data_IF_437691610097
#
_entry.id   IF_437691610097
#
_cell.length_a   1.000
_cell.length_b   1.000
_cell.length_c   1.000
_cell.angle_alpha   90.00
_cell.angle_beta   90.00
_cell.angle_gamma   90.00
#
_symmetry.space_group_name_H-M   'P 1'
#
loop_
_entity.id
_entity.type
_entity.pdbx_description
1 polymer ?
#
# COMPACT_ATOMS: atom_id res chain seq x y z
N UNK A 1 24.25 18.73 8.74
CA UNK A 1 23.42 17.52 8.83
C UNK A 1 22.31 18.85 9.14
N UNK A 2 20.85 18.78 8.96
CA UNK A 2 19.44 19.74 9.11
C UNK A 2 19.53 19.02 10.74
N UNK A 3 18.90 19.38 11.79
CA UNK A 3 18.62 19.41 12.61
C UNK A 3 17.67 18.35 13.12
N UNK A 4 17.00 18.47 12.18
CA UNK A 4 16.00 17.48 12.16
C UNK A 4 16.59 15.43 12.16
N UNK A 5 18.20 15.64 11.27
CA UNK A 5 18.73 14.29 10.89
C UNK A 5 19.50 14.24 12.02
N UNK A 6 19.87 15.27 13.02
CA UNK A 6 20.85 14.97 13.87
C UNK A 6 20.20 14.79 15.14
N UNK A 7 19.00 15.08 15.33
CA UNK A 7 18.44 14.72 17.12
C UNK A 7 18.51 13.54 17.33
N UNK A 8 18.12 12.25 16.29
CA UNK A 8 18.13 11.02 16.98
C UNK A 8 19.18 10.53 17.31
N UNK A 9 20.67 10.25 16.02
CA UNK A 9 21.49 9.76 16.61
C UNK A 9 22.50 10.47 17.35
N UNK A 10 22.21 11.82 17.45
CA UNK A 10 22.77 12.37 18.95
C UNK A 10 22.46 11.95 20.03
N UNK A 11 20.95 12.14 20.21
CA UNK A 11 20.79 11.53 21.82
C UNK A 11 20.50 10.17 21.81
N UNK A 12 20.67 9.32 20.62
CA UNK A 12 20.85 7.64 21.10
C UNK A 12 22.37 7.40 20.85
N UNK A 13 23.37 7.59 20.08
CA UNK A 13 24.77 7.37 20.30
C UNK A 13 25.81 8.57 20.94
N UNK A 14 25.51 9.61 21.09
CA UNK A 14 26.34 10.52 21.18
C UNK A 14 26.12 11.34 22.59
N UNK A 15 24.39 10.73 23.60
CA UNK A 15 24.57 11.11 24.93
C UNK A 15 23.92 12.86 24.84
N UNK A 16 23.44 13.40 23.58
CA UNK A 16 23.36 15.03 23.20
C UNK A 16 24.38 15.69 23.60
N UNK A 17 25.75 15.04 23.29
CA UNK A 17 27.32 15.99 23.28
C UNK A 17 27.06 16.90 22.21
N UNK A 18 26.73 16.33 20.72
CA UNK A 18 26.56 17.16 19.58
C UNK A 18 26.42 18.28 19.20
N UNK A 19 26.50 19.68 18.94
CA UNK A 19 25.83 20.89 19.04
C UNK A 19 25.39 20.86 17.77
N UNK A 20 24.41 21.41 17.00
CA UNK A 20 23.79 21.59 15.73
C UNK A 20 24.50 23.35 15.35
N UNK A 21 25.70 23.14 14.21
CA UNK A 21 26.28 24.77 14.17
C UNK A 21 24.90 25.76 13.40
N UNK A 22 25.22 27.18 14.00
CA UNK A 22 24.33 28.14 13.49
C UNK A 22 23.52 28.03 12.05
N UNK A 23 24.81 28.11 11.38
CA UNK A 23 24.40 27.83 10.11
C UNK A 23 23.52 27.06 9.18
N UNK A 24 23.39 25.39 10.01
CA UNK A 24 22.14 24.47 9.88
C UNK A 24 20.63 24.96 10.18
N UNK A 25 20.62 25.69 11.15
CA UNK A 25 19.25 26.22 11.61
C UNK A 25 18.43 27.05 10.69
N UNK A 26 19.25 27.78 10.02
CA UNK A 26 18.81 28.95 9.27
C UNK A 26 18.13 28.65 8.60
N UNK A 27 16.68 29.28 8.06
CA UNK A 27 15.79 28.65 6.64
C UNK A 27 16.47 28.41 5.56
N UNK A 28 17.06 29.03 5.23
CA UNK A 28 18.00 28.67 3.71
C UNK A 28 18.46 27.47 3.67
N UNK A 29 18.65 26.99 4.54
CA UNK A 29 19.66 25.63 4.80
C UNK A 29 18.71 24.82 4.31
N UNK A 30 17.77 25.02 4.49
CA UNK A 30 16.38 23.70 4.03
C UNK A 30 16.26 23.37 2.45
N UNK A 31 16.53 22.14 2.04
CA UNK A 31 16.27 21.62 0.83
C UNK A 31 15.05 21.03 0.80
N UNK A 32 14.11 20.49 -0.03
CA UNK A 32 13.27 19.65 -0.05
C UNK A 32 13.79 19.05 -2.26
N UNK A 33 13.65 17.87 -1.90
CA UNK A 33 13.97 17.06 -3.85
C UNK A 33 12.39 16.93 -4.11
N UNK A 34 11.45 16.48 -3.09
CA UNK A 34 10.06 16.48 -3.48
C UNK A 34 9.44 17.28 -2.80
N UNK A 35 8.11 16.98 -3.78
CA UNK A 35 6.53 17.56 -3.30
C UNK A 35 6.12 16.80 -2.06
N UNK A 36 5.75 17.19 -0.85
CA UNK A 36 4.87 16.60 -0.26
C UNK A 36 5.36 16.45 1.55
N UNK A 37 4.61 16.50 2.58
CA UNK A 37 5.15 16.23 3.79
C UNK A 37 6.27 14.68 3.79
N UNK A 38 5.06 13.84 3.40
CA UNK A 38 6.59 12.91 3.49
C UNK A 38 7.81 12.99 3.17
N UNK A 39 8.24 13.90 1.86
CA UNK A 39 9.49 13.67 1.64
C UNK A 39 10.17 15.16 2.19
N UNK A 40 10.10 15.05 3.70
CA UNK A 40 10.82 16.29 4.32
C UNK A 40 12.57 16.17 4.80
N UNK A 41 13.42 17.44 5.42
CA UNK A 41 14.83 16.73 6.16
C UNK A 41 14.82 15.29 6.72
N UNK A 42 13.81 14.61 7.34
CA UNK A 42 14.11 13.40 7.98
C UNK A 42 12.32 12.78 8.05
N UNK A 43 12.48 11.62 7.63
CA UNK A 43 11.20 10.96 7.27
C UNK A 43 11.42 9.49 7.04
N UNK A 44 10.31 8.76 8.39
CA UNK A 44 10.52 7.20 8.04
C UNK A 44 9.10 7.00 7.10
N UNK A 45 9.23 6.22 6.22
CA UNK A 45 8.03 5.82 5.33
C UNK A 45 7.95 4.34 5.43
N UNK A 46 7.06 4.14 5.94
CA UNK A 46 6.10 2.61 6.19
C UNK A 46 5.95 2.36 4.87
N UNK A 47 6.51 0.94 4.50
CA UNK A 47 5.66 -0.07 3.86
C UNK A 47 5.46 -1.17 4.31
N UNK A 48 3.97 -1.22 4.64
CA UNK A 48 3.57 -2.00 5.43
C UNK A 48 3.17 -3.93 4.40
N UNK A 49 3.45 -3.45 2.99
CA UNK A 49 2.88 -4.79 2.24
C UNK A 49 4.13 -5.23 1.59
N UNK A 50 4.00 -6.33 1.35
CA UNK A 50 5.39 -6.97 1.13
C UNK A 50 6.07 -7.94 1.82
N UNK A 51 5.93 -9.42 1.18
CA UNK A 51 6.65 -10.28 1.78
C UNK A 51 7.79 -10.52 1.69
N UNK A 52 8.63 -10.58 2.62
CA UNK A 52 10.39 -11.03 2.10
C UNK A 52 10.45 -12.62 1.40
N UNK A 53 10.75 -12.64 -0.19
CA UNK A 53 11.05 -13.67 -0.88
C UNK A 53 13.01 -13.91 -0.16
N UNK A 54 13.04 -15.01 -0.16
CA UNK A 54 14.69 -15.62 -0.31
C UNK A 54 15.12 -15.80 -1.97
N UNK A 55 16.09 -14.85 -1.82
CA UNK A 55 16.96 -15.16 -3.02
C UNK A 55 17.85 -16.17 -2.94
N UNK A 56 18.15 -16.51 -4.71
CA UNK A 56 19.31 -17.49 -4.76
C UNK A 56 20.20 -17.39 -3.96
N UNK A 57 21.03 -16.26 -3.58
CA UNK A 57 22.12 -16.00 -3.00
C UNK A 57 21.66 -15.40 -1.09
N UNK A 58 21.13 -16.10 0.00
CA UNK A 58 21.01 -15.88 0.75
C UNK A 58 20.51 -14.07 1.25
N UNK A 59 20.00 -13.89 0.00
CA UNK A 59 19.77 -12.38 0.41
C UNK A 59 18.17 -12.18 0.31
N UNK A 60 17.77 -11.35 0.98
CA UNK A 60 16.10 -10.82 1.28
C UNK A 60 16.03 -9.67 0.57
N UNK A 61 14.74 -10.00 -0.05
CA UNK A 61 14.77 -9.10 -0.96
C UNK A 61 12.79 -8.57 -0.40
N UNK A 62 12.24 -7.43 -0.68
CA UNK A 62 11.48 -6.53 -0.49
C UNK A 62 10.69 -6.04 -2.20
N UNK A 63 10.53 -7.18 -2.70
CA UNK A 63 9.97 -6.48 -4.17
C UNK A 63 9.16 -5.29 -4.24
N UNK A 64 7.73 -4.90 -3.28
CA UNK A 64 7.32 -3.77 -3.60
C UNK A 64 8.28 -2.66 -2.79
N UNK A 65 9.05 -3.07 -1.55
CA UNK A 65 9.93 -1.59 -1.10
C UNK A 65 11.04 -1.57 -2.35
N UNK A 66 11.48 -2.43 -2.73
CA UNK A 66 12.42 -2.06 -4.22
C UNK A 66 11.56 -1.49 -5.31
N UNK A 67 10.33 -1.72 -6.01
CA UNK A 67 9.50 -1.22 -6.61
C UNK A 67 9.32 0.48 -6.07
N UNK A 68 8.83 0.31 -4.88
CA UNK A 68 8.67 2.18 -4.50
C UNK A 68 9.74 3.08 -4.13
N UNK A 69 11.00 2.32 -4.13
CA UNK A 69 12.06 3.12 -3.73
C UNK A 69 12.67 3.90 -5.54
N UNK A 70 12.61 2.65 -6.45
CA UNK A 70 12.57 3.17 -7.71
C UNK A 70 11.77 4.21 -8.08
N UNK A 71 10.33 3.75 -7.82
CA UNK A 71 9.36 4.70 -8.13
C UNK A 71 9.89 6.33 -7.50
N UNK A 72 10.37 6.71 -6.71
CA UNK A 72 11.23 7.86 -5.95
C UNK A 72 12.50 7.94 -6.49
N UNK A 73 13.38 7.22 -6.69
CA UNK A 73 14.49 7.43 -7.85
C UNK A 73 14.14 8.05 -8.73
N UNK A 74 12.92 7.58 -9.65
CA UNK A 74 12.69 7.71 -11.05
C UNK A 74 11.92 9.42 -10.70
N UNK A 75 11.41 9.64 -9.88
CA UNK A 75 10.74 11.00 -9.63
C UNK A 75 11.69 12.20 -9.18
N UNK A 76 12.89 11.91 -9.00
CA UNK A 76 14.24 12.65 -8.07
C UNK A 76 14.85 13.01 -9.87
N UNK A 77 15.11 11.73 -10.54
CA UNK A 77 16.02 12.02 -11.86
C UNK A 77 15.11 12.86 -12.28
N UNK A 78 13.58 12.72 -12.65
CA UNK A 78 12.88 13.99 -13.44
C UNK A 78 13.22 15.04 -12.58
N UNK A 79 12.68 15.80 -11.41
CA UNK A 79 12.79 16.86 -10.78
C UNK A 79 14.71 17.40 -11.25
N UNK A 80 15.21 16.83 -11.12
CA UNK A 80 16.89 16.88 -10.69
C UNK A 80 17.21 17.43 -12.27
N UNK A 81 16.46 16.63 -13.40
CA UNK A 81 16.85 17.02 -14.71
C UNK A 81 15.48 17.99 -15.44
N UNK A 82 14.95 18.84 -14.47
CA UNK A 82 14.30 20.08 -14.59
C UNK A 82 14.92 21.06 -14.18
N UNK A 83 15.76 20.90 -13.26
CA UNK A 83 16.56 21.45 -12.51
C UNK A 83 18.00 22.01 -13.23
N UNK A 84 18.36 23.01 -13.54
CA UNK A 84 20.02 22.89 -14.02
C UNK A 84 20.62 22.38 -12.79
N UNK A 85 20.76 21.73 -11.71
CA UNK A 85 21.81 21.64 -10.47
C UNK A 85 22.43 20.62 -10.63
N UNK A 86 23.49 20.89 -10.42
CA UNK A 86 24.90 20.12 -10.60
C UNK A 86 25.05 19.38 -9.52
N UNK A 87 25.21 17.88 -9.83
CA UNK A 87 24.81 17.18 -8.25
C UNK A 87 26.52 16.66 -7.96
N UNK A 88 27.86 16.97 -7.09
CA UNK A 88 28.58 16.52 -6.39
C UNK A 88 28.87 15.14 -6.04
N UNK A 89 30.03 14.25 -5.99
CA UNK A 89 30.18 13.07 -5.57
C UNK A 89 31.28 13.03 -4.17
N UNK A 90 30.95 13.04 -3.31
CA UNK A 90 31.92 12.30 -1.93
C UNK A 90 30.96 12.64 -0.87
N UNK A 91 31.44 11.20 0.05
CA UNK A 91 31.36 11.50 1.54
C UNK A 91 29.99 11.63 2.15
N UNK A 92 28.94 12.77 2.06
CA UNK A 92 28.24 12.97 2.29
C UNK A 92 27.46 13.85 1.51
N UNK A 93 26.14 13.20 1.08
CA UNK A 93 25.62 13.47 0.00
C UNK A 93 24.43 14.04 0.65
N UNK A 94 23.50 15.23 -0.42
CA UNK A 94 22.83 15.86 -0.17
C UNK A 94 21.40 15.44 0.29
N UNK A 95 20.89 14.04 -0.17
CA UNK A 95 19.54 13.43 -0.44
C UNK A 95 20.52 11.91 0.15
N UNK A 96 20.07 11.17 1.20
CA UNK A 96 20.24 9.79 1.57
C UNK A 96 18.65 9.25 1.74
N UNK A 97 18.72 8.01 1.00
CA UNK A 97 17.82 6.81 1.07
C UNK A 97 17.97 5.70 1.55
N UNK A 98 17.45 5.21 2.62
CA UNK A 98 17.89 4.14 3.13
C UNK A 98 16.76 3.19 3.45
N UNK A 99 16.78 1.89 2.15
CA UNK A 99 15.57 0.81 2.67
C UNK A 99 16.45 0.52 3.42
N UNK A 100 15.53 -0.56 4.24
CA UNK A 100 15.45 -1.59 5.11
C UNK A 100 15.62 -2.99 4.25
N UNK A 101 15.21 -3.18 3.47
CA UNK A 101 14.33 -4.75 2.44
C UNK A 101 13.97 -5.82 3.85
N UNK A 102 13.19 -4.94 5.18
CA UNK A 102 12.94 -6.26 5.72
C UNK A 102 11.63 -6.14 5.98
N UNK A 103 10.57 -6.95 5.93
CA UNK A 103 9.39 -7.40 6.03
C UNK A 103 9.16 -9.17 6.55
N UNK A 104 10.26 -9.68 7.36
CA UNK A 104 9.70 -10.81 8.09
C UNK A 104 8.80 -10.43 9.16
N UNK A 105 8.23 -11.55 9.14
CA UNK A 105 7.36 -11.53 10.38
C UNK A 105 7.63 -11.96 12.00
N UNK A 106 8.84 -12.94 11.96
CA UNK A 106 9.74 -12.62 13.26
C UNK A 106 10.42 -11.69 13.86
N UNK A 107 10.48 -10.90 12.57
CA UNK A 107 11.24 -9.21 13.68
C UNK A 107 12.86 -9.68 12.96
N UNK A 108 13.19 -9.80 11.95
CA UNK A 108 14.77 -10.74 11.88
C UNK A 108 15.15 -9.41 10.83
N UNK A 109 15.86 -8.53 11.57
CA UNK A 109 16.83 -7.44 10.83
C UNK A 109 18.49 -7.95 10.15
N UNK A 110 18.92 -8.72 10.87
CA UNK A 110 19.91 -9.58 10.23
C UNK A 110 21.47 -8.16 11.13
N UNK A 111 21.91 -7.82 9.52
CA UNK A 111 23.05 -7.18 9.21
C UNK A 111 22.40 -5.83 9.95
N UNK A 112 21.49 -5.49 10.20
CA UNK A 112 20.56 -4.31 10.31
C UNK A 112 20.76 -3.69 11.58
N UNK A 113 20.95 -4.92 12.93
CA UNK A 113 21.45 -5.07 14.18
C UNK A 113 22.51 -4.02 14.72
N UNK A 114 23.32 -3.53 13.66
CA UNK A 114 24.20 -3.19 14.04
C UNK A 114 24.17 -2.04 14.33
N UNK A 115 24.59 -1.38 15.74
CA UNK A 115 24.25 0.39 16.21
C UNK A 115 25.46 0.94 15.49
N UNK A 116 26.78 0.33 15.37
CA UNK A 116 27.67 1.17 14.34
C UNK A 116 27.33 1.28 12.90
N UNK A 117 26.67 0.62 12.32
CA UNK A 117 26.31 0.87 10.74
C UNK A 117 25.13 1.63 10.54
N UNK A 118 23.83 1.53 12.14
CA UNK A 118 22.99 2.24 11.78
C UNK A 118 23.45 3.99 12.28
N UNK A 119 24.57 3.86 13.46
CA UNK A 119 25.03 5.07 12.96
C UNK A 119 25.58 6.02 11.92
N UNK A 120 26.71 5.39 11.26
CA UNK A 120 27.23 5.78 9.98
C UNK A 120 26.12 5.60 9.40
N UNK A 121 25.02 5.06 8.88
CA UNK A 121 23.76 5.06 7.91
C UNK A 121 23.12 6.00 8.10
N UNK A 122 22.75 7.03 9.21
CA UNK A 122 21.76 7.84 9.67
C UNK A 122 22.47 8.92 9.56
N UNK A 123 24.04 9.48 9.50
CA UNK A 123 24.86 10.34 9.37
C UNK A 123 25.41 10.76 8.12
N UNK A 124 25.17 10.48 6.88
CA UNK A 124 25.55 10.71 5.98
C UNK A 124 24.71 11.58 5.26
N UNK A 125 23.84 11.68 5.81
CA UNK A 125 22.79 13.09 5.20
C UNK A 125 22.62 14.49 5.53
N UNK A 126 23.15 15.51 4.38
CA UNK A 126 22.79 16.87 4.97
C UNK A 126 22.10 17.19 4.65
N UNK A 127 20.79 17.54 4.18
CA UNK A 127 19.70 17.84 3.65
C UNK A 127 18.68 17.18 4.37
N UNK A 128 18.56 16.08 3.52
CA UNK A 128 17.59 15.00 3.49
C UNK A 128 17.69 13.53 3.71
N UNK A 129 17.29 12.84 4.80
CA UNK A 129 17.31 11.54 5.44
C UNK A 129 16.06 10.83 5.29
N UNK A 130 15.46 9.98 4.06
CA UNK A 130 14.42 9.35 4.08
C UNK A 130 14.91 7.91 3.96
N UNK A 131 14.03 7.06 5.22
CA UNK A 131 14.17 5.84 5.66
C UNK A 131 12.79 5.16 5.18
N UNK A 132 12.77 3.92 4.31
CA UNK A 132 11.81 3.15 4.14
C UNK A 132 11.97 1.85 4.56
N UNK A 133 11.12 1.27 5.08
CA UNK A 133 11.06 -0.05 5.74
C UNK A 133 9.67 -0.49 6.63
N UNK A 134 9.02 -2.01 6.48
CA UNK A 134 8.21 -2.24 7.28
C UNK A 134 8.12 -1.94 8.67
N UNK A 135 7.31 -1.55 9.13
CA UNK A 135 6.71 -0.87 10.19
C UNK A 135 6.87 -1.57 11.50
N UNK A 136 6.10 -2.58 11.27
CA UNK A 136 5.90 -4.05 12.15
C UNK A 136 7.19 -4.77 12.40
N UNK A 137 7.92 -5.59 11.33
CA UNK A 137 9.08 -5.95 11.13
C UNK A 137 10.45 -5.34 11.91
N UNK A 138 10.49 -3.50 11.60
CA UNK A 138 11.41 -2.84 12.64
C UNK A 138 10.96 -2.86 14.23
N UNK A 139 10.30 -2.97 14.63
CA UNK A 139 9.42 -2.81 15.81
C UNK A 139 9.51 -4.04 16.30
N UNK A 140 9.32 -4.96 15.84
CA UNK A 140 9.29 -5.93 16.26
C UNK A 140 10.71 -6.61 16.27
N UNK A 141 12.14 -6.53 15.78
CA UNK A 141 13.30 -6.65 15.79
C UNK A 141 13.89 -6.41 17.37
N UNK A 142 13.34 -5.81 17.85
CA UNK A 142 13.77 -5.09 19.09
C UNK A 142 15.16 -4.30 19.61
N UNK A 143 15.68 -4.07 17.97
CA UNK A 143 16.76 -3.54 17.89
C UNK A 143 16.76 -1.71 17.97
N UNK A 144 17.91 -1.20 17.54
CA UNK A 144 18.03 0.41 17.14
C UNK A 144 16.89 0.97 16.29
N UNK A 145 15.97 -0.05 15.31
CA UNK A 145 15.06 0.07 13.96
C UNK A 145 14.01 0.54 15.09
N UNK A 146 13.47 -0.71 16.10
CA UNK A 146 12.57 0.05 16.93
C UNK A 146 11.99 1.39 17.63
N UNK A 147 13.81 1.79 17.98
CA UNK A 147 13.74 3.15 18.34
C UNK A 147 13.81 4.57 17.46
N UNK A 148 14.41 4.02 16.35
CA UNK A 148 14.22 5.00 15.12
C UNK A 148 12.51 5.18 15.03
N UNK A 149 11.83 4.22 14.49
CA UNK A 149 10.01 3.92 14.50
C UNK A 149 9.53 4.67 15.36
N UNK A 150 9.79 4.45 16.51
CA UNK A 150 8.84 5.49 17.52
C UNK A 150 9.21 6.73 17.78
N UNK A 151 10.78 7.22 17.40
CA UNK A 151 11.28 8.77 17.66
C UNK A 151 10.51 9.55 16.38
N UNK A 152 10.72 8.80 15.14
CA UNK A 152 9.87 9.29 13.95
C UNK A 152 8.58 9.31 14.00
N UNK A 153 7.72 8.66 14.98
CA UNK A 153 6.26 8.26 15.30
C UNK A 153 6.13 9.70 16.29
N UNK A 154 6.95 9.68 17.15
CA UNK A 154 6.78 11.19 17.95
C UNK A 154 7.40 12.63 17.73
N UNK A 155 8.01 12.31 16.68
CA UNK A 155 8.42 13.70 15.66
C UNK A 155 7.53 14.19 14.83
N UNK A 156 6.42 12.86 14.93
CA UNK A 156 5.35 13.39 13.46
C UNK A 156 6.32 13.13 11.73
N UNK A 157 7.07 12.63 12.11
CA UNK A 157 8.13 12.36 10.65
C UNK A 157 7.93 10.77 10.34
N UNK A 158 6.99 9.80 10.42
CA UNK A 158 6.53 8.93 10.16
C UNK A 158 5.42 8.70 9.57
N UNK A 159 5.19 8.44 8.50
CA UNK A 159 4.72 8.22 7.00
C UNK A 159 3.91 6.85 6.41
N UNK A 160 2.81 6.79 5.97
CA UNK A 160 2.22 5.57 5.17
C UNK A 160 2.80 5.79 3.69
N UNK A 161 3.36 4.89 3.43
CA UNK A 161 4.11 5.19 1.58
C UNK A 161 2.08 5.60 1.19
N UNK A 162 1.39 4.49 1.86
CA UNK A 162 -0.12 4.48 0.61
C UNK A 162 -0.83 5.67 0.86
N UNK A 163 0.35 6.77 1.69
CA UNK A 163 -0.73 8.24 1.61
C UNK A 163 -0.71 8.80 0.69
N UNK A 164 0.47 8.29 -0.19
CA UNK A 164 0.94 9.25 -1.75
C UNK A 164 0.42 8.17 -2.34
N UNK A 165 -0.15 9.30 -3.54
CA UNK A 165 -1.13 8.51 -4.54
C UNK A 165 0.11 7.71 -5.35
N UNK A 166 0.82 7.82 -6.02
CA UNK A 166 1.66 7.80 -6.94
C UNK A 166 2.36 6.56 -6.05
N UNK A 167 2.69 6.14 -4.73
CA UNK A 167 3.39 4.99 -4.33
C UNK A 167 2.74 4.14 -3.95
N UNK A 168 1.19 4.76 -3.48
CA UNK A 168 -0.09 3.38 -3.29
C UNK A 168 -0.21 2.78 -4.51
N UNK A 169 -0.46 3.66 -6.30
CA UNK A 169 -0.63 2.89 -7.09
C UNK A 169 0.56 2.27 -7.84
N UNK A 170 2.20 2.69 -8.07
CA UNK A 170 3.24 1.46 -7.30
C UNK A 170 3.11 0.37 -6.55
N UNK A 171 2.56 0.57 -5.23
CA UNK A 171 2.64 -0.74 -4.36
C UNK A 171 1.56 -1.90 -4.82
N UNK A 172 0.34 -1.11 -5.38
CA UNK A 172 -0.62 -1.95 -5.89
C UNK A 172 -0.44 -3.07 -7.17
N UNK A 173 0.09 -2.01 -8.44
CA UNK A 173 0.52 -2.43 -9.23
C UNK A 173 1.81 -3.71 -8.98
N UNK A 174 2.83 -3.51 -8.05
CA UNK A 174 3.80 -4.67 -7.35
C UNK A 174 3.24 -5.94 -7.16
N UNK A 175 2.18 -5.64 -6.09
CA UNK A 175 1.40 -6.61 -5.51
C UNK A 175 0.68 -7.42 -6.56
N UNK A 176 -0.27 -7.01 -7.38
CA UNK A 176 -0.57 -7.53 -8.66
C UNK A 176 0.38 -8.73 -9.61
N UNK A 177 1.67 -7.77 -9.77
CA UNK A 177 2.74 -8.57 -10.46
C UNK A 177 3.06 -9.77 -9.60
N UNK A 178 2.99 -9.92 -8.54
CA UNK A 178 3.64 -10.73 -7.27
C UNK A 178 2.90 -11.95 -6.90
N UNK A 179 1.45 -11.40 -7.53
CA UNK A 179 0.42 -12.66 -7.19
C UNK A 179 -0.11 -12.39 -5.81
N UNK A 180 0.16 -11.02 -5.11
CA UNK A 180 -0.53 -11.22 -3.65
C UNK A 180 -1.73 -9.99 -3.77
N UNK A 181 -2.93 -10.82 -4.31
CA UNK A 181 -4.28 -10.37 -4.76
C UNK A 181 -5.17 -10.41 -3.16
N UNK A 182 -4.38 -11.19 -1.90
CA UNK A 182 -5.30 -11.88 -0.65
C UNK A 182 -5.05 -10.28 -0.10
N UNK A 183 -4.00 -9.90 -0.22
CA UNK A 183 -3.54 -8.59 0.60
C UNK A 183 -4.25 -7.42 0.02
N UNK A 184 -4.49 -7.33 -1.23
CA UNK A 184 -5.61 -6.64 -2.00
C UNK A 184 -6.82 -6.41 -1.72
N UNK A 185 -7.21 -8.02 -1.24
CA UNK A 185 -8.70 -8.29 -1.15
C UNK A 185 -9.75 -8.06 0.56
N UNK A 186 -8.92 -7.27 1.71
CA UNK A 186 -9.07 -6.90 2.74
C UNK A 186 -9.75 -5.33 2.59
N UNK A 187 -10.59 -6.24 3.52
CA UNK A 187 -11.80 -4.90 3.86
C UNK A 187 -10.79 -3.24 4.37
N UNK A 188 -9.59 -3.41 4.76
CA UNK A 188 -9.27 -2.33 5.30
C UNK A 188 -7.55 -1.77 4.19
N UNK A 189 -7.73 -2.80 3.40
CA UNK A 189 -6.64 -2.36 2.22
C UNK A 189 -6.72 -0.94 1.68
N UNK A 190 -5.69 -0.70 1.14
CA UNK A 190 -5.92 0.68 0.66
C UNK A 190 -6.89 0.94 -0.78
N UNK A 191 -7.11 0.03 -1.58
CA UNK A 191 -7.89 -0.37 -2.12
C UNK A 191 -9.42 0.21 -1.66
N UNK A 192 -9.71 0.30 -0.38
CA UNK A 192 -11.12 0.35 0.36
C UNK A 192 -11.01 1.20 1.49
N UNK A 193 -9.70 1.30 1.89
CA UNK A 193 -9.57 2.29 3.45
C UNK A 193 -10.96 3.45 2.98
N UNK A 194 -10.86 4.05 2.12
CA UNK A 194 -11.60 5.23 2.05
C UNK A 194 -12.92 5.05 1.48
N UNK A 195 -13.29 4.18 0.89
CA UNK A 195 -14.32 3.53 -0.22
C UNK A 195 -15.46 4.21 0.69
N UNK A 196 -16.57 4.46 -0.16
CA UNK A 196 -17.77 4.62 -0.01
C UNK A 196 -18.81 3.67 0.90
N UNK A 197 -18.44 2.38 0.27
CA UNK A 197 -19.07 0.82 0.71
C UNK A 197 -18.24 0.14 1.27
N UNK A 198 -18.66 -1.03 2.29
CA UNK A 198 -17.56 -1.56 2.79
C UNK A 198 -17.73 -2.98 1.63
N UNK A 199 -16.45 -3.25 1.29
CA UNK A 199 -16.58 -4.28 0.26
C UNK A 199 -15.91 -5.78 0.57
N UNK A 200 -16.75 -6.98 0.56
CA UNK A 200 -17.10 -8.17 0.79
C UNK A 200 -16.79 -8.83 -0.45
N UNK A 201 -15.81 -9.51 0.11
CA UNK A 201 -15.84 -11.06 -1.33
C UNK A 201 -15.92 -12.47 -0.74
N UNK A 202 -16.58 -13.15 -1.10
CA UNK A 202 -17.19 -14.70 -1.19
C UNK A 202 -15.96 -15.53 -1.63
N UNK A 203 -15.83 -16.69 -1.24
CA UNK A 203 -14.82 -17.68 -1.19
C UNK A 203 -14.85 -17.74 -2.72
N UNK A 204 -16.15 -18.15 -3.47
CA UNK A 204 -15.61 -17.73 -4.95
C UNK A 204 -15.36 -17.10 -5.36
N UNK A 205 -15.24 -16.23 -5.35
CA UNK A 205 -14.71 -15.04 -5.93
C UNK A 205 -13.18 -14.85 -5.41
N UNK A 206 -13.15 -15.59 -4.40
CA UNK A 206 -11.29 -15.21 -3.89
C UNK A 206 -10.58 -16.33 -4.73
N UNK A 207 -11.07 -17.39 -4.98
CA UNK A 207 -10.50 -18.61 -5.55
C UNK A 207 -10.73 -18.56 -7.23
N UNK A 208 -11.87 -17.89 -7.54
CA UNK A 208 -11.66 -17.30 -9.29
C UNK A 208 -10.79 -16.33 -9.29
N UNK A 209 -10.34 -15.33 -8.94
CA UNK A 209 -9.87 -14.07 -9.17
C UNK A 209 -8.06 -14.75 -9.09
N UNK A 210 -7.98 -15.49 -7.95
CA UNK A 210 -6.46 -15.98 -8.18
C UNK A 210 -6.51 -17.00 -9.36
N UNK A 211 -7.55 -17.77 -10.28
CA UNK A 211 -7.27 -18.63 -11.07
C UNK A 211 -6.63 -17.87 -12.32
N UNK A 212 -7.50 -16.50 -12.54
CA UNK A 212 -7.04 -15.44 -13.26
C UNK A 212 -5.69 -15.55 -13.62
N UNK A 213 -5.20 -15.63 -14.69
CA UNK A 213 -3.49 -15.35 -14.79
C UNK A 213 -2.77 -14.03 -15.10
N UNK A 214 -3.88 -13.38 -16.09
CA UNK A 214 -3.88 -12.62 -16.65
C UNK A 214 -3.83 -11.01 -15.83
N UNK A 215 -2.14 -10.44 -15.70
CA UNK A 215 -1.95 -9.70 -15.08
C UNK A 215 -3.37 -8.24 -15.55
N UNK A 216 -3.43 -8.36 -16.77
CA UNK A 216 -4.48 -6.92 -17.44
C UNK A 216 -5.64 -7.28 -16.93
N UNK A 217 -6.10 -8.59 -16.95
CA UNK A 217 -7.47 -8.77 -16.34
C UNK A 217 -7.92 -8.63 -14.78
N UNK A 218 -6.89 -8.92 -13.85
CA UNK A 218 -6.64 -8.39 -12.64
C UNK A 218 -6.40 -7.05 -12.29
N UNK A 219 -5.67 -6.60 -13.51
CA UNK A 219 -6.13 -4.37 -12.91
C UNK A 219 -7.21 -4.37 -13.43
N UNK A 220 -7.79 -4.40 -14.68
CA UNK A 220 -9.22 -4.55 -14.85
C UNK A 220 -10.33 -4.96 -13.84
N UNK A 221 -9.95 -5.99 -12.99
CA UNK A 221 -10.79 -6.60 -12.01
C UNK A 221 -10.66 -5.33 -10.90
N UNK A 222 -10.08 -5.03 -10.42
CA UNK A 222 -9.59 -3.94 -9.12
C UNK A 222 -9.96 -2.52 -9.56
N UNK A 223 -9.80 -2.03 -10.63
CA UNK A 223 -9.95 -1.18 -11.20
C UNK A 223 -11.65 -1.42 -10.83
N UNK A 224 -12.11 -2.43 -11.18
CA UNK A 224 -13.82 -2.38 -11.35
C UNK A 224 -14.29 -2.07 -9.74
N UNK A 225 -13.83 -2.75 -9.01
CA UNK A 225 -13.59 -2.66 -7.47
C UNK A 225 -14.01 -1.55 -7.00
N UNK A 226 -12.77 -1.01 -7.16
CA UNK A 226 -12.31 0.43 -6.35
C UNK A 226 -13.42 1.72 -7.25
N UNK A 227 -13.74 1.36 -8.38
CA UNK A 227 -15.10 2.60 -8.86
C UNK A 227 -16.15 1.49 -8.41
N UNK A 228 -16.65 0.96 -8.27
CA UNK A 228 -17.46 0.31 -7.14
C UNK A 228 -18.69 0.43 -5.51
N UNK A 229 -16.72 0.43 -5.10
CA UNK A 229 -16.66 0.33 -3.75
C UNK A 229 -16.81 2.24 -3.17
N UNK A 230 -16.34 3.08 -4.57
CA UNK A 230 -16.72 4.51 -4.44
C UNK A 230 -18.12 4.72 -5.16
N UNK A 231 -18.78 3.56 -4.95
CA UNK A 231 -20.43 4.03 -5.55
C UNK A 231 -20.81 4.47 -7.05
N UNK A 232 -19.20 3.95 -8.22
CA UNK A 232 -19.54 4.24 -9.15
C UNK A 232 -20.56 3.25 -9.80
N UNK A 233 -21.46 3.50 -10.65
CA UNK A 233 -22.51 2.55 -11.66
C UNK A 233 -22.18 2.52 -12.86
N UNK A 234 -22.47 1.27 -13.83
CA UNK A 234 -22.46 1.61 -14.82
C UNK A 234 -24.18 1.97 -15.42
N UNK A 235 -24.02 3.07 -16.34
CA UNK A 235 -24.72 3.56 -17.30
C UNK A 235 -26.15 2.64 -17.68
N UNK A 236 -27.58 2.48 -17.51
CA UNK A 236 -28.59 2.15 -17.46
C UNK A 236 -29.21 1.46 -18.96
N UNK A 237 -28.25 1.96 -20.04
CA UNK A 237 -28.09 1.68 -21.19
C UNK A 237 -27.54 0.55 -21.92
N UNK A 238 -26.32 0.39 -20.86
CA UNK A 238 -25.16 -0.44 -21.16
C UNK A 238 -24.99 -2.27 -19.65
N UNK A 239 -26.01 -2.20 -18.93
CA UNK A 239 -26.41 -2.95 -18.10
C UNK A 239 -26.95 -4.04 -19.16
N UNK A 240 -26.63 -5.64 -18.99
CA UNK A 240 -26.94 -6.63 -19.10
C UNK A 240 -27.73 -6.48 -17.67
N UNK A 241 -29.04 -6.25 -16.92
CA UNK A 241 -29.54 -6.51 -16.28
C UNK A 241 -30.12 -8.21 -16.77
N UNK A 242 -29.81 -8.94 -15.88
CA UNK A 242 -30.64 -10.42 -16.34
C UNK A 242 -31.67 -10.29 -15.48
N UNK A 243 -32.60 -9.43 -16.44
CA UNK A 243 -33.86 -9.34 -16.16
C UNK A 243 -34.17 -10.82 -16.79
N UNK A 244 -34.30 -11.82 -16.53
CA UNK A 244 -35.42 -12.78 -17.22
C UNK A 244 -35.03 -14.33 -16.30
N UNK A 245 -35.51 -14.57 -15.32
CA UNK A 245 -35.85 -15.27 -14.04
C UNK A 245 -35.27 -15.56 -12.66
N UNK A 246 -34.54 -14.25 -12.36
CA UNK A 246 -34.43 -14.28 -10.91
C UNK A 246 -35.94 -13.95 -10.15
N UNK A 247 -36.54 -14.38 -9.78
CA UNK A 247 -38.09 -14.22 -8.56
C UNK A 247 -37.61 -13.83 -7.18
N UNK A 248 -36.73 -14.09 -6.75
CA UNK A 248 -36.38 -13.13 -5.27
C UNK A 248 -35.10 -12.81 -4.71
N UNK A 249 -34.48 -12.26 -5.66
CA UNK A 249 -33.53 -11.27 -5.78
C UNK A 249 -33.12 -9.52 -6.14
N UNK A 250 -34.13 -8.56 -6.33
CA UNK A 250 -33.89 -7.52 -7.14
C UNK A 250 -32.60 -6.34 -7.16
N UNK A 251 -31.31 -6.93 -6.39
CA UNK A 251 -30.08 -6.20 -6.31
C UNK A 251 -29.08 -6.83 -6.73
N UNK A 252 -28.61 -7.77 -7.43
CA UNK A 252 -27.87 -8.38 -8.18
C UNK A 252 -27.41 -7.62 -9.69
N UNK A 253 -26.32 -7.24 -9.77
CA UNK A 253 -25.45 -6.25 -10.57
C UNK A 253 -24.64 -7.23 -11.19
N UNK A 254 -24.55 -7.34 -12.81
CA UNK A 254 -23.46 -8.21 -13.72
C UNK A 254 -22.57 -6.87 -14.19
N UNK A 255 -21.29 -7.01 -14.07
CA UNK A 255 -20.73 -5.92 -15.23
C UNK A 255 -19.77 -6.24 -16.08
N UNK A 256 -19.59 -6.27 -17.11
CA UNK A 256 -18.36 -7.46 -17.89
C UNK A 256 -17.47 -6.46 -17.60
N UNK A 257 -15.96 -7.42 -16.92
CA UNK A 257 -14.60 -7.26 -16.99
C UNK A 257 -14.07 -7.37 -17.98
N UNK A 258 -13.00 -8.34 -18.82
CA UNK A 258 -12.76 -8.53 -19.88
C UNK A 258 -12.73 -10.12 -20.70
N UNK A 259 -12.67 -9.28 -21.38
CA UNK A 259 -12.90 -11.03 -22.70
C UNK A 259 -14.56 -11.71 -22.47
N UNK A 260 -14.53 -12.65 -21.99
CA UNK A 260 -15.35 -13.46 -21.67
C UNK A 260 -16.20 -12.92 -19.97
N UNK A 261 -15.46 -12.75 -19.58
CA UNK A 261 -15.22 -12.42 -18.03
C UNK A 261 -16.10 -11.62 -17.57
N UNK A 262 -16.96 -12.06 -16.79
CA UNK A 262 -18.15 -11.09 -16.02
C UNK A 262 -18.14 -10.97 -14.39
N UNK A 263 -18.26 -10.08 -13.79
CA UNK A 263 -17.81 -9.78 -12.26
C UNK A 263 -19.60 -9.82 -11.68
N UNK A 264 -19.91 -10.82 -11.07
CA UNK A 264 -21.44 -10.46 -9.95
C UNK A 264 -20.97 -10.08 -8.87
N UNK A 265 -21.85 -9.51 -8.49
CA UNK A 265 -21.95 -8.43 -7.20
C UNK A 265 -23.68 -7.84 -7.10
N UNK A 266 -23.48 -7.78 -5.28
CA UNK A 266 -24.93 -7.46 -4.92
C UNK A 266 -24.52 -5.96 -4.15
N UNK A 267 -25.44 -4.96 -3.63
CA UNK A 267 -25.55 -4.16 -2.52
C UNK A 267 -26.40 -4.54 -1.26
N UNK A 268 -26.15 -4.58 -0.06
CA UNK A 268 -26.24 -5.57 1.15
C UNK A 268 -26.68 -4.29 2.32
N UNK A 269 -27.86 -4.23 2.82
CA UNK A 269 -27.76 -2.91 4.05
C UNK A 269 -27.25 -3.91 5.33
N UNK A 270 -26.71 -3.76 6.24
CA UNK A 270 -25.73 -4.25 7.55
C UNK A 270 -26.53 -3.18 8.35
N UNK A 271 -27.82 -3.47 9.25
CA UNK A 271 -28.03 -3.43 10.56
C UNK A 271 -26.80 -3.34 11.65
N UNK A 272 -26.22 -2.31 12.27
CA UNK A 272 -25.27 -2.88 12.99
C UNK A 272 -25.61 -1.67 14.18
N UNK A 273 -25.96 -2.09 15.36
CA UNK A 273 -26.32 -0.56 16.65
C UNK A 273 -27.52 0.00 16.14
N UNK A 274 -28.40 0.48 15.68
CA UNK A 274 -29.15 1.32 14.73
C UNK A 274 -28.55 2.17 13.60
N UNK A 275 -27.38 2.04 12.89
CA UNK A 275 -26.81 2.56 11.93
C UNK A 275 -26.64 1.30 10.99
N UNK A 276 -26.97 2.00 9.28
CA UNK A 276 -27.64 1.25 8.17
C UNK A 276 -25.69 1.16 7.38
N UNK A 277 -25.52 0.05 7.67
CA UNK A 277 -24.01 -0.20 6.78
C UNK A 277 -24.07 -0.63 5.27
N UNK A 278 -23.98 -0.03 3.80
CA UNK A 278 -24.06 -0.37 2.80
C UNK A 278 -22.74 -1.47 2.50
N UNK A 279 -23.21 -2.58 1.90
CA UNK A 279 -21.62 -3.83 1.32
C UNK A 279 -21.71 -3.78 0.45
N UNK A 280 -20.92 -3.97 -0.42
CA UNK A 280 -20.23 -4.10 -1.86
C UNK A 280 -20.06 -5.36 -1.16
N UNK A 281 -21.01 -6.51 -2.04
CA UNK A 281 -21.04 -7.79 -1.99
C UNK A 281 -20.65 -8.61 -3.32
N UNK A 282 -19.31 -9.00 -3.42
CA UNK A 282 -18.93 -9.67 -4.95
C UNK A 282 -19.59 -11.15 -4.45
N UNK A 283 -19.66 -11.62 -5.39
CA UNK A 283 -19.92 -12.98 -5.02
C UNK A 283 -18.97 -14.07 -6.33
N UNK A 284 -18.65 -13.25 -7.89
CA UNK A 284 -17.95 -14.63 -8.16
C UNK A 284 -17.19 -13.56 -9.57
N UNK A 285 -16.53 -14.25 -10.16
CA UNK A 285 -15.62 -13.43 -11.38
C UNK A 285 -15.67 -14.62 -12.43
N UNK A 286 -16.78 -15.11 -13.38
CA UNK A 286 -16.76 -16.06 -14.33
C UNK A 286 -17.17 -16.11 -15.80
N UNK A 287 -17.14 -16.78 -16.76
CA UNK A 287 -17.53 -16.57 -17.95
C UNK A 287 -19.45 -16.68 -18.11
N UNK A 288 -19.43 -16.01 -18.45
CA UNK A 288 -21.35 -16.04 -19.16
C UNK A 288 -21.62 -16.88 -19.33
N UNK A 289 -21.42 -18.13 -19.65
CA UNK A 289 -22.04 -19.73 -19.43
C UNK A 289 -21.91 -20.27 -17.92
N UNK A 290 -20.92 -19.91 -17.14
CA UNK A 290 -21.62 -20.19 -15.78
C UNK A 290 -22.12 -19.46 -15.01
N UNK A 291 -22.89 -18.47 -15.22
CA UNK A 291 -23.50 -17.02 -14.69
C UNK A 291 -25.18 -18.07 -13.67
N UNK A 292 -26.17 -18.34 -15.10
CA UNK A 292 -27.14 -19.53 -15.01
C UNK A 292 -26.95 -20.21 -13.96
N UNK A 293 -25.92 -20.98 -13.49
CA UNK A 293 -25.61 -21.80 -12.47
C UNK A 293 -25.34 -20.71 -11.07
N UNK A 294 -24.52 -19.96 -11.06
CA UNK A 294 -24.06 -18.91 -9.37
C UNK A 294 -25.55 -18.28 -9.66
N UNK A 295 -26.60 -17.86 -10.12
CA UNK A 295 -27.91 -17.04 -10.53
C UNK A 295 -28.37 -18.44 -9.70
N UNK A 296 -28.88 -19.66 -9.65
CA UNK A 296 -29.58 -20.13 -8.85
C UNK A 296 -29.39 -20.99 -7.57
N UNK A 297 -27.72 -20.75 -7.40
CA UNK A 297 -27.22 -20.88 -6.27
C UNK A 297 -27.69 -19.69 -5.16
N UNK A 298 -27.57 -18.67 -5.78
CA UNK A 298 -28.06 -17.08 -5.21
C UNK A 298 -29.25 -17.35 -4.94
N UNK A 299 -30.22 -17.56 -5.43
CA UNK A 299 -32.04 -17.77 -5.50
C UNK A 299 -32.04 -18.51 -4.34
N UNK A 300 -31.57 -19.45 -4.43
CA UNK A 300 -31.56 -20.34 -3.05
C UNK A 300 -31.29 -19.87 -1.54
N UNK A 301 -30.01 -19.42 -1.89
CA UNK A 301 -29.70 -18.46 -0.41
C UNK A 301 -30.11 -17.53 0.26
N UNK A 302 -30.55 -16.18 -0.97
CA UNK A 302 -31.55 -15.33 -0.29
C UNK A 302 -32.85 -15.96 0.07
N UNK A 303 -33.79 -16.91 -0.61
CA UNK A 303 -34.98 -17.45 -0.20
C UNK A 303 -34.78 -18.24 1.91
N UNK A 304 -33.67 -18.66 1.39
CA UNK A 304 -33.40 -19.69 2.73
C UNK A 304 -33.40 -17.89 3.93
N UNK A 305 -32.14 -17.14 3.70
CA UNK A 305 -32.50 -15.88 4.47
C UNK A 305 -33.75 -15.19 4.86
N UNK A 306 -34.54 -14.84 3.67
CA UNK A 306 -35.38 -14.48 3.78
C UNK A 306 -36.60 -15.10 5.22
N UNK A 307 -36.33 -15.99 4.81
CA UNK A 307 -37.50 -17.37 5.81
C UNK A 307 -37.03 -17.02 7.14
N UNK A 308 -35.86 -16.98 7.38
CA UNK A 308 -35.12 -16.88 8.72
C UNK A 308 -35.25 -15.29 9.66
N UNK A 309 -35.70 -14.82 8.83
CA UNK A 309 -35.70 -13.57 9.34
C UNK A 309 -37.53 -13.01 9.75
#
# INVERSE_FOLDING_TARGET
>A
MHPSISLFPNTEFYGRQIFDAPNVKETGYRRRFLKGNMFGSCSFINIAYGKEEFGELQSFNSTVEAAVVADIVGSLFKEINGTRTKTSIGGEEDLIIISTVRSDERGLVGFFSNLQRANVALTRARYCLWIFGNEATLVKSGSIWKKIVNDAKERKCFYNAEEDESLAQTITDSLIELDQLDVLLKTDSSLFRNARWMACFSDDFRRSVERVRNVRIRKEVLSLLAKLSNGWRQSRNKRSLIVHNWISSPLSEQYKVSGQLNMVWTVDNLQENSFYIQVLKVWDILPSSGIPKLAMSLDTFFRIIQRSR
#
